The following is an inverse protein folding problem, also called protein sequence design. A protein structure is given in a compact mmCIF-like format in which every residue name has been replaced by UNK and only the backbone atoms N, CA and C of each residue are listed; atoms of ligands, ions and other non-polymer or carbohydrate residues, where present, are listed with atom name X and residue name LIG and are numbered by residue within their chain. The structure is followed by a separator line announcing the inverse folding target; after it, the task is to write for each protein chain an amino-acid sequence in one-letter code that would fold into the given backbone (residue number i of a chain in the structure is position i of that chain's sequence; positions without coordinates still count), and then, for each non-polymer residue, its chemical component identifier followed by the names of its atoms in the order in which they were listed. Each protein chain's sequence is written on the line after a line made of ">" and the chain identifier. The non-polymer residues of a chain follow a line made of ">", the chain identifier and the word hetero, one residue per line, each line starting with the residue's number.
data_IF_910907197647
#
_entry.id   IF_910907197647
#
_cell.length_a   1.000
_cell.length_b   1.000
_cell.length_c   1.000
_cell.angle_alpha   90.00
_cell.angle_beta   90.00
_cell.angle_gamma   90.00
#
_symmetry.space_group_name_H-M   'P 1'
#
loop_
_entity.id
_entity.type
_entity.pdbx_description
1 polymer ?
#
# COMPACT_ATOMS: atom_id res chain seq x y z
N UNK A 1 -2.02 -8.01 -5.06
CA UNK A 1 -2.80 -8.67 -4.62
C UNK A 1 -3.47 -7.78 -3.12
N UNK A 2 -4.46 -6.72 -3.32
CA UNK A 2 -4.66 -5.48 -2.80
C UNK A 2 -6.31 -5.72 -2.24
N UNK A 3 -6.55 -7.18 -2.91
CA UNK A 3 -8.39 -6.80 -2.52
C UNK A 3 -8.59 -7.60 -1.45
N UNK A 4 -7.98 -7.96 -0.48
CA UNK A 4 -7.82 -8.77 0.72
C UNK A 4 -8.01 -7.59 1.52
N UNK A 5 -6.91 -6.46 1.44
CA UNK A 5 -6.28 -5.69 2.77
C UNK A 5 -7.49 -4.63 2.43
N UNK A 6 -7.97 -4.14 1.30
CA UNK A 6 -8.99 -3.40 1.30
C UNK A 6 -10.59 -4.07 2.13
N UNK A 7 -10.39 -5.23 2.42
CA UNK A 7 -11.66 -5.61 2.88
C UNK A 7 -11.54 -5.59 4.18
N UNK A 8 -10.15 -6.10 4.59
CA UNK A 8 -9.44 -6.01 6.06
C UNK A 8 -9.75 -4.44 6.77
N UNK A 9 -9.37 -3.62 5.70
CA UNK A 9 -9.78 -2.21 6.11
C UNK A 9 -11.21 -1.95 6.53
N UNK A 10 -11.78 -2.52 5.70
CA UNK A 10 -13.36 -2.15 6.18
C UNK A 10 -13.90 -2.63 7.38
N UNK A 11 -13.25 -3.56 7.79
CA UNK A 11 -13.50 -4.07 8.91
C UNK A 11 -12.91 -3.37 9.99
N UNK A 12 -11.67 -3.07 9.93
CA UNK A 12 -11.01 -1.74 10.77
C UNK A 12 -11.72 -0.20 11.07
N UNK A 13 -12.12 -0.16 10.22
CA UNK A 13 -12.84 1.28 10.98
C UNK A 13 -13.92 1.38 11.81
N UNK A 14 -13.64 2.45 12.60
CA UNK A 14 -14.80 2.95 13.79
C UNK A 14 -15.96 2.58 13.64
N UNK A 15 -16.89 2.54 12.38
CA UNK A 15 -18.27 2.42 11.98
C UNK A 15 -18.51 1.27 12.18
N UNK A 16 -17.60 0.55 11.89
CA UNK A 16 -18.50 -0.98 11.49
C UNK A 16 -17.95 -1.92 12.82
N UNK A 17 -19.19 -1.97 13.50
CA UNK A 17 -19.37 -2.64 14.48
C UNK A 17 -19.76 -3.97 14.38
N UNK A 18 -18.74 -4.79 13.88
CA UNK A 18 -19.11 -6.54 13.90
C UNK A 18 -18.40 -6.98 14.79
N UNK A 19 -18.91 -7.02 16.32
CA UNK A 19 -18.84 -7.85 17.28
C UNK A 19 -17.71 -8.49 17.93
N UNK A 20 -16.62 -7.81 17.28
CA UNK A 20 -14.88 -8.26 17.56
C UNK A 20 -14.48 -7.52 18.51
N UNK A 21 -13.53 -8.23 19.86
CA UNK A 21 -12.55 -7.50 20.77
C UNK A 21 -11.84 -6.38 19.97
N UNK A 22 -11.85 -5.18 20.57
CA UNK A 22 -11.08 -4.11 20.16
C UNK A 22 -9.34 -4.85 19.70
N UNK A 23 -8.63 -5.79 20.63
CA UNK A 23 -7.64 -5.32 20.20
C UNK A 23 -7.98 -6.60 19.16
N UNK A 24 -8.34 -7.73 18.51
CA UNK A 24 -7.89 -8.09 17.52
C UNK A 24 -8.92 -6.74 16.35
N UNK A 25 -9.76 -6.01 16.17
CA UNK A 25 -9.60 -5.26 15.35
C UNK A 25 -8.32 -4.27 14.87
N UNK A 26 -7.38 -3.74 16.32
CA UNK A 26 -6.02 -3.11 15.91
C UNK A 26 -5.26 -3.84 15.17
N UNK A 27 -5.20 -5.44 15.41
CA UNK A 27 -4.15 -6.31 15.03
C UNK A 27 -4.41 -6.48 13.08
N UNK A 28 -5.79 -6.26 13.04
CA UNK A 28 -6.50 -6.90 11.68
C UNK A 28 -6.13 -5.73 10.72
N UNK A 29 -6.36 -4.72 11.56
CA UNK A 29 -6.05 -2.82 10.85
C UNK A 29 -4.86 -3.08 10.23
N UNK A 30 -3.52 -2.96 11.25
CA UNK A 30 -2.08 -3.13 11.21
C UNK A 30 -1.60 -3.80 10.12
N UNK A 31 -2.05 -5.39 10.13
CA UNK A 31 -1.69 -6.11 9.05
C UNK A 31 -2.19 -5.89 7.50
N UNK A 32 -3.51 -5.24 7.45
CA UNK A 32 -4.03 -4.77 6.17
C UNK A 32 -3.49 -3.42 5.62
N UNK A 33 -2.88 -2.67 6.26
CA UNK A 33 -2.37 -1.48 6.68
C UNK A 33 -0.45 -1.96 5.94
N UNK A 34 -0.11 -3.26 6.20
CA UNK A 34 1.31 -3.41 6.29
C UNK A 34 1.04 -3.99 5.07
N UNK A 35 0.59 -5.05 4.48
CA UNK A 35 0.26 -6.13 3.60
C UNK A 35 -0.28 -4.82 2.31
N UNK A 36 -1.51 -3.77 2.31
CA UNK A 36 -1.13 -2.49 1.43
C UNK A 36 0.36 -2.00 0.84
N UNK A 37 0.66 -1.44 2.21
CA UNK A 37 2.86 -1.17 1.78
C UNK A 37 2.98 -1.89 0.78
N UNK A 38 3.65 -3.16 1.55
CA UNK A 38 4.65 -4.20 0.76
C UNK A 38 4.16 -4.72 -0.40
N UNK A 39 2.59 -4.45 -1.09
CA UNK A 39 2.03 -4.68 -2.21
C UNK A 39 2.39 -3.70 -3.17
N UNK A 40 2.32 -2.22 -2.79
CA UNK A 40 2.95 -1.51 -3.37
C UNK A 40 3.92 -0.84 -3.94
N UNK A 41 5.06 -1.27 -2.62
CA UNK A 41 6.28 -1.51 -3.00
C UNK A 41 7.12 -2.52 -4.00
N UNK A 42 6.40 -3.70 -3.58
CA UNK A 42 6.86 -4.70 -5.16
C UNK A 42 6.71 -4.34 -6.51
N UNK A 43 4.98 -3.97 -6.29
CA UNK A 43 4.55 -3.39 -8.02
C UNK A 43 5.74 -2.53 -7.94
N UNK A 44 5.75 -1.38 -7.47
CA UNK A 44 6.90 -0.17 -7.67
C UNK A 44 8.19 -0.51 -8.00
N UNK A 45 8.37 -1.70 -7.44
CA UNK A 45 9.46 -2.09 -7.86
C UNK A 45 10.03 -3.25 -9.19
N UNK A 46 8.69 -3.63 -9.63
CA UNK A 46 8.70 -4.36 -10.67
C UNK A 46 8.47 -3.23 -11.78
N UNK A 47 8.21 -2.43 -11.60
CA UNK A 47 7.34 -1.38 -13.12
C UNK A 47 9.24 -0.40 -12.94
N UNK A 48 9.90 -0.25 -11.96
CA UNK A 48 11.39 0.51 -11.87
C UNK A 48 12.11 -0.72 -13.37
N UNK A 49 12.32 -2.04 -12.72
CA UNK A 49 12.93 -2.94 -13.54
C UNK A 49 12.73 -2.70 -14.90
N UNK A 50 11.33 -3.06 -14.97
CA UNK A 50 10.99 -3.19 -16.50
C UNK A 50 11.11 -2.10 -16.96
N UNK A 51 10.99 -0.98 -17.12
CA UNK A 51 11.57 0.51 -17.24
C UNK A 51 12.87 0.70 -17.49
N UNK A 52 14.04 0.26 -16.39
CA UNK A 52 14.86 0.31 -16.32
C UNK A 52 16.10 -0.94 -17.74
N UNK A 53 15.08 -1.87 -17.69
CA UNK A 53 15.70 -3.05 -19.13
C UNK A 53 15.50 -2.63 -20.35
N UNK A 54 13.63 -1.50 -20.44
CA UNK A 54 13.66 -0.60 -21.60
C UNK A 54 14.36 0.15 -21.87
N UNK A 55 14.75 1.25 -21.39
CA UNK A 55 15.74 2.52 -21.03
C UNK A 55 17.58 1.36 -21.56
N UNK A 56 17.92 0.76 -20.71
CA UNK A 56 19.38 0.05 -21.36
C UNK A 56 19.03 -0.21 -22.66
N UNK A 57 18.15 -0.98 -23.37
CA UNK A 57 17.78 -1.59 -24.55
C UNK A 57 17.84 -0.35 -25.49
N UNK A 58 17.52 0.57 -24.84
CA UNK A 58 16.94 2.13 -25.66
C UNK A 58 18.38 2.81 -26.34
N UNK A 59 19.06 2.85 -25.41
CA UNK A 59 20.84 3.64 -25.20
C UNK A 59 21.66 2.68 -25.99
N UNK A 60 21.59 1.24 -26.34
CA UNK A 60 22.46 0.26 -27.12
C UNK A 60 22.31 0.46 -28.49
N UNK A 61 23.56 0.95 -28.96
CA UNK A 61 24.05 1.54 -30.31
C UNK A 61 23.73 -0.28 -30.93
N UNK A 62 23.92 -0.90 -30.81
CA UNK A 62 23.89 -2.21 -31.13
C UNK A 62 22.56 -3.44 -31.30
N UNK A 63 21.81 -2.37 -30.89
CA UNK A 63 20.13 -2.83 -30.46
C UNK A 63 19.54 -2.94 -31.74
N UNK A 64 19.54 -3.95 -32.60
CA UNK A 64 19.03 -4.55 -34.12
C UNK A 64 17.45 -5.06 -34.14
N UNK A 65 16.90 -4.89 -32.93
CA UNK A 65 15.25 -5.04 -32.09
C UNK A 65 14.21 -4.03 -32.39
N UNK A 66 12.98 -4.09 -32.03
CA UNK A 66 12.20 -3.00 -32.05
C UNK A 66 12.07 -2.28 -30.99
N UNK A 67 12.42 -1.41 -31.44
CA UNK A 67 12.59 0.09 -30.16
C UNK A 67 11.18 -0.02 -29.25
N UNK A 68 11.22 -0.54 -27.87
CA UNK A 68 9.85 -0.23 -27.34
C UNK A 68 9.64 1.17 -26.45
N UNK A 69 8.90 2.07 -27.16
CA UNK A 69 8.61 3.27 -26.18
C UNK A 69 8.14 2.97 -24.57
N UNK A 70 8.06 3.76 -23.99
CA UNK A 70 7.72 2.76 -22.47
C UNK A 70 5.99 3.39 -22.22
N UNK A 71 5.13 2.12 -22.31
CA UNK A 71 3.66 2.02 -22.68
C UNK A 71 2.78 3.16 -21.69
N UNK A 72 1.74 4.00 -21.82
CA UNK A 72 0.89 4.60 -21.13
C UNK A 72 0.93 3.45 -19.62
N UNK A 73 1.07 2.21 -19.64
CA UNK A 73 0.25 1.30 -18.95
C UNK A 73 1.80 1.13 -17.84
N UNK A 74 2.67 1.46 -18.06
CA UNK A 74 3.94 1.82 -16.97
C UNK A 74 3.31 2.55 -15.68
N UNK A 75 3.21 3.96 -16.54
CA UNK A 75 3.19 5.09 -15.72
C UNK A 75 1.79 4.71 -14.78
N UNK A 76 0.40 4.29 -15.47
CA UNK A 76 -0.67 3.75 -14.91
C UNK A 76 -0.23 2.84 -13.47
N UNK A 77 0.61 1.62 -14.21
CA UNK A 77 1.32 1.11 -12.90
C UNK A 77 2.09 1.58 -11.85
N UNK A 78 3.11 2.92 -12.30
CA UNK A 78 3.51 3.50 -11.23
C UNK A 78 2.70 4.09 -10.44
N UNK A 79 1.60 5.06 -11.14
CA UNK A 79 0.31 5.76 -10.33
C UNK A 79 -0.30 4.91 -9.34
N UNK A 80 -0.74 3.64 -9.51
CA UNK A 80 -1.42 3.13 -8.95
C UNK A 80 -0.52 2.10 -7.76
N UNK A 81 0.55 2.19 -7.75
CA UNK A 81 2.18 1.79 -6.73
C UNK A 81 2.13 2.88 -5.68
N UNK A 82 1.96 3.85 -6.22
CA UNK A 82 2.01 5.28 -5.00
C UNK A 82 0.61 5.41 -4.69
N UNK A 83 -0.43 5.29 -5.39
CA UNK A 83 -2.24 5.27 -4.17
C UNK A 83 -1.79 4.29 -3.26
N UNK A 84 -1.40 3.07 -3.54
CA UNK A 84 -1.66 1.81 -2.35
C UNK A 84 -0.71 2.32 -1.54
N UNK A 85 0.81 2.31 -2.14
CA UNK A 85 1.59 2.97 -0.52
C UNK A 85 0.88 3.99 0.40
N UNK A 86 0.28 5.45 -0.31
CA UNK A 86 -0.42 5.86 0.38
C UNK A 86 -1.47 5.61 1.48
N UNK A 87 -2.13 4.96 0.72
CA UNK A 87 -3.48 4.19 1.92
C UNK A 87 -2.86 3.16 2.64
N UNK A 88 -1.69 2.92 2.35
CA UNK A 88 -0.89 2.31 3.55
C UNK A 88 -0.47 2.98 4.84
N UNK A 89 -0.11 4.12 4.56
CA UNK A 89 0.62 5.21 5.12
C UNK A 89 -0.67 5.80 6.11
N UNK A 90 -1.75 6.30 5.18
CA UNK A 90 -2.82 6.64 6.00
C UNK A 90 -3.74 5.46 7.18
N UNK A 91 -3.54 4.41 6.68
CA UNK A 91 -4.00 3.06 7.44
C UNK A 91 -3.04 3.30 9.18
N UNK A 92 -2.39 3.68 8.98
CA UNK A 92 -0.81 3.53 9.84
C UNK A 92 -0.94 5.11 10.94
N UNK A 93 -1.52 5.86 10.42
CA UNK A 93 -1.48 7.24 10.97
C UNK A 93 -2.94 7.04 11.68
N UNK A 94 -3.83 6.48 10.62
CA UNK A 94 -4.73 6.68 11.58
C UNK A 94 -5.41 5.62 13.04
N UNK A 95 -4.38 4.32 12.73
CA UNK A 95 -4.34 3.19 14.03
C UNK A 95 -3.15 4.08 14.78
N UNK A 96 -2.17 4.41 14.60
CA UNK A 96 -1.48 5.28 15.60
C UNK A 96 -1.49 6.35 16.63
N UNK A 97 -3.14 7.67 15.94
CA UNK A 97 -4.17 7.91 16.82
C UNK A 97 -5.26 7.60 17.41
N UNK A 98 -5.74 6.56 16.78
CA UNK A 98 -6.28 5.33 17.34
C UNK A 98 -5.82 4.55 18.85
N UNK A 99 -4.55 4.38 18.91
CA UNK A 99 -3.97 4.22 19.94
C UNK A 99 -3.48 4.67 20.67
N UNK A 100 -3.01 5.88 20.49
CA UNK A 100 -2.72 7.17 21.18
C UNK A 100 -3.93 7.89 21.81
N UNK A 101 -5.01 8.06 21.54
CA UNK A 101 -6.60 7.96 22.37
C UNK A 101 -6.58 7.31 23.09
N UNK A 102 -6.46 6.08 23.04
CA UNK A 102 -6.95 5.08 23.59
C UNK A 102 -6.26 5.20 25.12
N UNK A 103 -4.97 5.08 24.64
CA UNK A 103 -3.96 5.11 25.74
C UNK A 103 -4.26 6.78 26.66
N UNK A 104 -4.76 8.00 26.19
CA UNK A 104 -5.08 9.06 26.92
C UNK A 104 -6.46 8.53 27.46
N UNK A 105 -7.52 8.37 27.14
CA UNK A 105 -8.60 7.83 27.82
C UNK A 105 -8.40 6.74 29.31
N UNK A 106 -7.45 5.98 28.57
CA UNK A 106 -7.15 5.07 29.74
C UNK A 106 -6.27 5.74 31.09
N UNK A 107 -5.73 6.66 30.63
CA UNK A 107 -4.82 7.41 31.87
C UNK A 107 -5.93 8.65 32.24
N UNK A 108 -7.21 9.05 32.07
CA UNK A 108 -8.00 10.14 32.13
C UNK A 108 -8.98 9.47 32.73
N UNK A 109 -8.93 7.84 32.63
CA UNK A 109 -10.13 7.73 33.85
C UNK A 109 -9.17 6.67 34.94
N UNK A 110 -8.56 6.99 35.44
CA UNK A 110 -7.40 6.72 36.81
C UNK A 110 -7.24 7.97 37.16
#
# INVERSE_FOLDING_TARGET
>A
MSFFGAIFALFGMKCTKIGGSDKTKSKIAFFAGLNFFVSGLCSMAGFSVYAHQIMSEFFDPFFFDIKFELGAALFIGWSGSVASIMGGFVFCYSLMDSICTRFVSAIYYY
#
